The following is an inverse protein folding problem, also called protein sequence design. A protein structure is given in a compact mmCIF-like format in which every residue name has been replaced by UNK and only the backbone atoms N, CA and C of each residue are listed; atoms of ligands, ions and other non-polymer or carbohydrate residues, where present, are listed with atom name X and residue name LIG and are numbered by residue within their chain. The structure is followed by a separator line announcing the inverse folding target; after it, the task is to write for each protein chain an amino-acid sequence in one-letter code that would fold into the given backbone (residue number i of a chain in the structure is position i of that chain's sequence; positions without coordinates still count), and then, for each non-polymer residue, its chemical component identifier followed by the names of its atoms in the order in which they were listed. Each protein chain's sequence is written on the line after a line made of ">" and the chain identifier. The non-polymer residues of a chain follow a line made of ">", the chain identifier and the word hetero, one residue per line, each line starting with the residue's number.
data_IF_602924229639
#
_entry.id   IF_602924229639
#
_cell.length_a   1.000
_cell.length_b   1.000
_cell.length_c   1.000
_cell.angle_alpha   90.00
_cell.angle_beta   90.00
_cell.angle_gamma   90.00
#
_symmetry.space_group_name_H-M   'P 1'
#
loop_
_entity.id
_entity.type
_entity.pdbx_description
1 polymer ?
#
# COMPACT_ATOMS: atom_id res chain seq x y z
N UNK A 1 -4.42 13.55 1.07
CA UNK A 1 -5.50 12.31 1.00
C UNK A 1 -4.82 11.21 0.00
N UNK A 2 -5.18 10.16 0.30
CA UNK A 2 -4.60 8.72 -0.46
C UNK A 2 -5.03 8.92 -1.60
N UNK A 3 -4.47 8.15 -2.66
CA UNK A 3 -4.68 8.03 -4.21
C UNK A 3 -3.65 6.47 -4.94
N UNK A 4 -4.79 6.51 -5.99
CA UNK A 4 -4.08 5.65 -6.97
C UNK A 4 -3.03 6.07 -7.36
N UNK A 5 -1.96 4.65 -7.48
CA UNK A 5 0.09 5.47 -7.63
C UNK A 5 -0.03 4.58 -8.98
N UNK A 6 -0.32 5.56 -9.97
CA UNK A 6 -0.05 4.70 -11.32
C UNK A 6 1.44 4.38 -11.66
N UNK A 7 1.91 3.40 -12.70
CA UNK A 7 3.23 2.86 -12.75
C UNK A 7 3.60 1.90 -13.54
N UNK A 8 4.53 1.79 -14.55
CA UNK A 8 4.95 1.11 -15.85
C UNK A 8 4.68 -0.42 -15.61
N UNK A 9 4.50 -1.15 -14.35
CA UNK A 9 4.66 -2.15 -14.07
C UNK A 9 3.17 -2.70 -13.82
N UNK A 10 2.28 -2.13 -13.96
CA UNK A 10 0.94 -2.31 -13.85
C UNK A 10 0.48 -2.50 -12.16
N UNK A 11 1.09 -2.33 -11.88
CA UNK A 11 0.81 -3.02 -10.21
C UNK A 11 -0.59 -2.11 -9.36
N UNK A 12 -1.36 -3.02 -8.54
CA UNK A 12 -2.20 -2.11 -8.33
C UNK A 12 -1.70 -1.52 -6.76
N UNK A 13 -1.65 -0.23 -6.98
CA UNK A 13 -0.79 0.86 -5.51
C UNK A 13 -1.55 1.74 -5.60
N UNK A 14 -1.64 1.88 -3.94
CA UNK A 14 -2.45 3.41 -3.34
C UNK A 14 -1.25 3.98 -2.37
N UNK A 15 -1.21 5.35 -3.24
CA UNK A 15 0.04 6.05 -2.13
C UNK A 15 -1.09 6.78 -0.98
N UNK A 16 -0.62 6.40 0.49
CA UNK A 16 -0.79 6.93 1.45
C UNK A 16 -0.20 7.14 2.67
N UNK A 17 -0.45 8.23 2.93
CA UNK A 17 0.67 8.73 4.06
C UNK A 17 0.41 7.91 5.89
N UNK A 18 1.06 7.51 6.43
CA UNK A 18 0.72 7.33 7.46
C UNK A 18 0.08 7.80 8.34
N UNK A 19 -0.49 8.61 8.70
CA UNK A 19 -1.82 9.57 9.40
C UNK A 19 -2.85 8.99 8.56
N UNK A 20 -2.80 8.83 7.36
CA UNK A 20 -4.04 7.95 6.62
C UNK A 20 -4.80 7.14 6.86
N UNK A 21 -3.46 5.88 6.92
CA UNK A 21 -3.34 5.00 6.89
C UNK A 21 -3.88 4.55 9.06
N UNK A 22 -3.22 5.36 9.61
CA UNK A 22 -3.67 5.19 11.03
C UNK A 22 -5.43 5.36 11.02
N UNK A 23 -5.70 6.79 10.41
CA UNK A 23 -6.94 7.16 10.83
C UNK A 23 -8.04 6.48 10.02
N UNK A 24 -7.65 5.63 9.00
CA UNK A 24 -8.55 4.86 8.30
C UNK A 24 -8.70 3.15 9.05
N UNK A 25 -7.37 2.86 9.95
CA UNK A 25 -7.42 1.50 9.98
C UNK A 25 -7.35 1.37 11.58
N UNK A 26 -6.76 2.00 12.43
CA UNK A 26 -6.45 2.05 13.53
C UNK A 26 -7.29 1.19 14.90
N UNK A 27 -8.18 1.20 14.20
CA UNK A 27 -9.54 0.29 14.56
C UNK A 27 -9.27 -1.26 14.28
N UNK A 28 -8.78 -1.59 13.37
CA UNK A 28 -7.91 -2.66 13.03
C UNK A 28 -6.81 -3.19 13.45
N UNK A 29 -6.20 -1.99 14.17
CA UNK A 29 -5.23 -2.64 14.85
C UNK A 29 -3.66 -1.93 14.18
N UNK A 30 -4.07 -0.86 13.29
CA UNK A 30 -3.09 0.06 12.35
C UNK A 30 -1.97 1.07 13.55
N UNK A 31 -0.83 0.69 13.53
CA UNK A 31 -0.36 1.71 14.12
C UNK A 31 0.71 2.32 13.45
N UNK A 32 0.50 2.60 12.02
CA UNK A 32 0.99 3.28 11.16
C UNK A 32 2.88 2.92 10.63
N UNK A 33 3.22 1.38 10.88
CA UNK A 33 4.51 1.12 10.79
C UNK A 33 4.75 0.50 9.54
N UNK A 34 6.19 0.66 8.77
CA UNK A 34 6.37 0.11 7.63
C UNK A 34 6.32 -1.15 8.39
N UNK A 35 5.78 -2.09 7.01
CA UNK A 35 5.50 -3.58 7.29
C UNK A 35 7.11 -4.23 6.60
N UNK A 36 7.61 -3.73 5.54
CA UNK A 36 9.01 -4.25 5.72
C UNK A 36 10.07 -3.85 6.40
N UNK A 37 10.11 -2.81 6.41
CA UNK A 37 11.15 -2.78 7.63
C UNK A 37 11.49 -2.23 9.46
N UNK A 38 9.86 -2.24 9.98
CA UNK A 38 9.16 -1.81 11.03
C UNK A 38 9.42 -0.41 11.57
N UNK A 39 10.04 0.87 10.80
CA UNK A 39 10.10 1.82 11.38
C UNK A 39 8.99 2.77 11.15
N UNK A 40 8.58 3.75 12.23
CA UNK A 40 7.49 4.30 12.27
C UNK A 40 7.94 5.65 12.08
N UNK A 41 9.37 6.23 11.59
CA UNK A 41 9.62 7.22 11.54
C UNK A 41 9.33 7.99 9.95
N UNK A 42 8.58 7.10 9.29
CA UNK A 42 7.85 7.75 7.83
C UNK A 42 6.54 8.18 7.65
N UNK A 43 6.75 9.38 7.10
CA UNK A 43 5.27 10.55 6.86
C UNK A 43 4.48 9.78 5.71
N UNK A 44 5.30 9.47 4.38
CA UNK A 44 4.76 8.98 3.54
C UNK A 44 4.90 7.13 2.74
N UNK A 45 3.87 6.94 2.48
CA UNK A 45 4.06 5.36 1.58
C UNK A 45 3.13 5.28 0.99
N UNK A 46 3.20 4.02 0.64
CA UNK A 46 2.54 2.81 -0.33
C UNK A 46 1.80 1.44 0.13
N UNK A 47 0.57 1.76 -0.25
CA UNK A 47 -0.34 0.28 -0.09
C UNK A 47 -0.03 -0.63 -1.25
N UNK A 48 0.63 -1.78 -1.18
CA UNK A 48 0.63 -2.61 -2.25
C UNK A 48 -0.47 -3.93 -2.22
N UNK A 49 -1.42 -4.01 -3.05
CA UNK A 49 -2.22 -4.34 -2.59
C UNK A 49 -1.94 -6.02 -3.26
N UNK A 50 -1.23 -6.24 -4.11
CA UNK A 50 -0.62 -7.56 -4.23
C UNK A 50 -0.12 -7.98 -3.03
N UNK A 51 0.94 -7.61 -2.38
CA UNK A 51 1.26 -8.23 -0.73
C UNK A 51 0.28 -7.61 0.64
N UNK A 52 -0.84 -6.74 -0.01
CA UNK A 52 -1.72 -6.97 1.62
C UNK A 52 -0.92 -5.96 2.48
N UNK A 53 0.51 -5.31 2.02
CA UNK A 53 1.12 -4.44 3.48
C UNK A 53 1.27 -3.06 2.40
N UNK A 54 1.71 -2.27 3.67
CA UNK A 54 2.45 -0.83 3.25
C UNK A 54 3.36 -0.08 3.93
N UNK A 55 4.03 0.21 2.77
CA UNK A 55 5.62 0.01 3.12
C UNK A 55 6.20 2.31 2.91
N UNK A 56 6.98 1.96 3.39
CA UNK A 56 7.83 3.25 3.48
C UNK A 56 8.09 3.64 2.04
N UNK A 57 8.14 5.31 1.63
CA UNK A 57 8.95 5.08 0.54
C UNK A 57 10.15 4.71 0.00
N UNK A 58 10.96 4.34 0.72
CA UNK A 58 12.35 3.19 0.51
C UNK A 58 12.50 2.19 0.45
N UNK A 59 11.34 1.52 0.95
CA UNK A 59 11.03 -0.14 0.78
C UNK A 59 10.14 -0.11 0.10
N UNK A 60 9.17 0.53 -0.43
CA UNK A 60 8.34 0.37 -1.85
C UNK A 60 9.00 0.90 -3.16
N UNK A 61 10.67 1.28 -3.17
CA UNK A 61 11.01 1.64 -4.17
C UNK A 61 11.84 1.00 -4.27
N UNK A 62 12.62 -0.05 -3.02
CA UNK A 62 13.61 -0.80 -3.19
C UNK A 62 12.87 -2.53 -3.62
N UNK A 63 11.27 -2.53 -3.26
CA UNK A 63 10.63 -3.93 -3.39
C UNK A 63 9.86 -3.87 -5.16
N UNK A 64 9.88 -2.25 -5.71
CA UNK A 64 9.27 -1.94 -6.90
C UNK A 64 10.26 -1.94 -7.90
N UNK A 65 11.56 -1.81 -7.54
CA UNK A 65 12.64 -1.98 -8.69
C UNK A 65 13.11 -3.55 -9.03
N UNK A 66 12.69 -4.18 -8.11
CA UNK A 66 12.75 -5.74 -8.39
C UNK A 66 11.44 -6.78 -8.72
N UNK A 67 10.36 -5.91 -7.91
CA UNK A 67 9.09 -6.96 -8.27
C UNK A 67 8.96 -6.97 -9.48
N UNK A 68 8.15 -8.31 -9.60
CA UNK A 68 7.23 -8.73 -11.12
C UNK A 68 6.23 -9.27 -11.22
N UNK A 69 5.22 -8.84 -12.04
CA UNK A 69 3.77 -8.90 -11.88
C UNK A 69 3.30 -10.42 -12.54
N UNK A 70 2.88 -10.94 -11.87
CA UNK A 70 2.35 -12.19 -12.12
C UNK A 70 0.62 -12.43 -12.24
N UNK A 71 -0.05 -12.68 -13.39
CA UNK A 71 -1.67 -12.88 -13.44
C UNK A 71 -2.10 -13.62 -12.57
N UNK A 72 -1.63 -14.85 -11.98
CA UNK A 72 -1.63 -15.80 -10.95
C UNK A 72 -2.36 -14.93 -9.64
N UNK A 73 -1.76 -13.73 -9.42
CA UNK A 73 -2.01 -13.23 -8.48
C UNK A 73 -3.12 -11.97 -8.52
N UNK A 74 -3.41 -11.67 -9.76
CA UNK A 74 -4.58 -10.56 -10.08
C UNK A 74 -5.73 -10.96 -9.30
N UNK A 75 -6.70 -11.77 -9.07
CA UNK A 75 -7.54 -11.94 -8.08
C UNK A 75 -7.51 -11.61 -6.46
N UNK A 76 -6.01 -11.32 -5.80
CA UNK A 76 -5.81 -11.27 -4.43
C UNK A 76 -5.40 -9.49 -5.03
N UNK A 77 -4.93 -9.10 -5.86
CA UNK A 77 -4.30 -7.99 -6.02
C UNK A 77 -6.03 -6.61 -6.22
N UNK A 78 -6.35 -7.76 -7.16
CA UNK A 78 -8.13 -7.13 -7.09
C UNK A 78 -8.82 -7.32 -5.69
N UNK A 79 -8.95 -7.96 -5.20
CA UNK A 79 -9.34 -8.33 -4.05
C UNK A 79 -8.96 -7.26 -2.86
N UNK A 80 -7.63 -6.66 -2.64
CA UNK A 80 -7.00 -6.36 -1.40
C UNK A 80 -7.26 -4.16 -2.25
N UNK A 81 -6.96 -4.26 -3.34
CA UNK A 81 -7.40 -2.91 -3.88
C UNK A 81 -8.53 -2.61 -3.72
N UNK A 82 -9.31 -3.09 -4.05
CA UNK A 82 -11.11 -2.81 -3.94
C UNK A 82 -11.72 -2.25 -2.33
N UNK A 83 -10.62 -2.98 -1.66
CA UNK A 83 -10.85 -2.95 -0.15
C UNK A 83 -10.45 -1.64 0.07
N UNK A 84 -9.13 -1.49 0.26
CA UNK A 84 -8.62 -0.32 0.39
C UNK A 84 -8.92 1.14 -0.28
N UNK A 85 -8.99 1.00 -1.39
CA UNK A 85 -10.29 1.81 -2.12
C UNK A 85 -11.06 2.42 -1.67
N UNK A 86 -11.63 1.84 -0.97
CA UNK A 86 -13.00 2.20 -0.28
C UNK A 86 -12.72 2.63 1.18
N UNK A 87 -12.07 1.73 2.09
CA UNK A 87 -11.28 2.20 3.73
C UNK A 87 -10.62 3.27 3.24
N UNK A 88 -9.85 3.73 1.95
CA UNK A 88 -9.22 5.20 2.38
C UNK A 88 -10.36 6.11 1.62
N UNK A 89 -11.28 5.71 1.25
CA UNK A 89 -12.34 6.90 0.63
C UNK A 89 -12.04 7.34 -1.07
N UNK A 90 -11.39 6.01 -1.56
CA UNK A 90 -10.95 6.59 -3.21
C UNK A 90 -12.08 5.97 -4.23
N UNK A 91 -12.87 6.92 -4.80
CA UNK A 91 -13.50 6.62 -5.63
C UNK A 91 -13.06 6.65 -7.24
#
# INVERSE_FOLDING_TARGET
>A
MAKVYENKKGFKIIQATRSEMICALSEYGCVGICDSCGSSNCQDGFYIAVLNCWYCSDCFHKWYARAKRYASDEYVENKNFELYKAVLGIY
#
